data_IF_035726840916
#
_entry.id   IF_035726840916
#
_cell.length_a   1.000
_cell.length_b   1.000
_cell.length_c   1.000
_cell.angle_alpha   90.00
_cell.angle_beta   90.00
_cell.angle_gamma   90.00
#
_symmetry.space_group_name_H-M   'P 1'
#
loop_
_entity.id
_entity.type
_entity.pdbx_description
1 polymer ?
#
# COMPACT_ATOMS: atom_id res chain seq x y z
N UNK A 1 18.25 -1.72 4.12
CA UNK A 1 17.50 -0.70 3.48
C UNK A 1 17.09 -1.13 2.01
N UNK A 2 15.91 -0.67 1.74
CA UNK A 2 14.65 -0.77 0.93
C UNK A 2 15.86 -0.24 -0.59
N UNK A 3 14.94 -0.70 -1.57
CA UNK A 3 15.74 -0.76 -2.99
C UNK A 3 15.18 0.70 -3.53
N UNK A 4 14.32 1.43 -2.59
CA UNK A 4 13.17 2.58 -3.57
C UNK A 4 12.52 2.18 -4.72
N UNK A 5 11.80 1.19 -4.30
CA UNK A 5 11.03 1.15 -5.52
C UNK A 5 9.54 0.31 -4.63
N UNK A 6 8.20 1.13 -4.99
CA UNK A 6 7.16 0.69 -4.96
C UNK A 6 6.51 -0.23 -6.26
N UNK A 7 6.24 -1.48 -5.88
CA UNK A 7 5.90 -2.31 -6.86
C UNK A 7 4.33 -2.29 -7.09
N UNK A 8 3.92 -1.94 -8.50
CA UNK A 8 2.65 -2.08 -8.99
C UNK A 8 2.27 -3.59 -8.69
N UNK A 9 1.32 -3.97 -8.48
CA UNK A 9 0.18 -5.20 -8.66
C UNK A 9 -0.77 -5.53 -8.88
N UNK A 10 -1.17 -6.64 -9.66
CA UNK A 10 -2.64 -6.89 -10.18
C UNK A 10 -3.68 -7.59 -9.26
N UNK A 11 -5.19 -7.36 -9.21
CA UNK A 11 -5.86 -8.40 -8.94
C UNK A 11 -5.29 -9.64 -8.81
N UNK A 12 -4.84 -10.11 -10.08
CA UNK A 12 -4.05 -11.32 -10.21
C UNK A 12 -2.82 -11.70 -8.95
N UNK A 13 -2.21 -10.84 -8.82
CA UNK A 13 -1.06 -11.02 -8.09
C UNK A 13 -1.41 -10.62 -6.44
N UNK A 14 -2.32 -10.18 -6.38
CA UNK A 14 -2.49 -9.67 -4.93
C UNK A 14 -2.60 -10.87 -3.54
N UNK A 15 -3.05 -11.71 -3.86
CA UNK A 15 -3.18 -13.09 -3.29
C UNK A 15 -1.62 -13.16 -2.69
N UNK A 16 -1.18 -13.74 -3.83
CA UNK A 16 0.44 -14.60 -3.50
C UNK A 16 1.22 -13.41 -2.64
N UNK A 17 1.29 -12.16 -3.09
CA UNK A 17 1.67 -11.06 -2.80
C UNK A 17 1.85 -10.75 -1.06
N UNK A 18 0.79 -10.79 -0.75
CA UNK A 18 0.29 -10.65 0.41
C UNK A 18 0.59 -12.15 1.40
N UNK A 19 0.85 -13.15 0.83
CA UNK A 19 0.74 -14.44 1.52
C UNK A 19 2.42 -14.81 1.31
N UNK A 20 3.10 -14.35 0.23
CA UNK A 20 4.56 -14.39 0.29
C UNK A 20 5.54 -13.69 1.14
N UNK A 21 5.26 -12.69 1.56
CA UNK A 21 5.94 -11.46 2.49
C UNK A 21 5.11 -11.37 4.06
N UNK A 22 5.84 -11.63 4.64
CA UNK A 22 5.43 -11.23 6.25
C UNK A 22 4.91 -9.94 6.46
N UNK A 23 5.64 -9.35 5.96
CA UNK A 23 4.70 -7.54 6.10
C UNK A 23 4.65 -6.60 4.82
N UNK A 24 3.42 -6.33 4.06
CA UNK A 24 2.94 -5.73 2.75
C UNK A 24 1.90 -4.86 3.26
N UNK A 25 2.39 -3.21 2.48
CA UNK A 25 1.92 -2.36 2.62
C UNK A 25 0.74 -2.27 1.10
N UNK A 26 0.01 -1.96 0.91
CA UNK A 26 -1.50 -2.03 -0.40
C UNK A 26 -1.92 -0.70 -0.70
N UNK A 27 -0.95 0.16 -1.51
CA UNK A 27 -1.72 1.54 -1.68
C UNK A 27 -3.05 1.44 -2.89
N UNK A 28 -4.29 1.75 -2.72
CA UNK A 28 -5.43 1.79 -3.33
C UNK A 28 -4.94 3.52 -4.20
N UNK A 29 -5.11 3.47 -5.85
CA UNK A 29 -4.57 4.44 -6.61
C UNK A 29 -5.36 4.82 -7.31
N UNK A 30 -5.19 5.69 -8.28
CA UNK A 30 -5.92 5.91 -9.53
C UNK A 30 -4.89 7.40 -10.10
N UNK A 31 -4.83 7.14 -11.58
CA UNK A 31 -3.44 8.28 -11.89
C UNK A 31 -4.61 9.64 -12.38
N UNK A 32 -5.24 9.67 -12.13
CA UNK A 32 -6.31 11.12 -12.27
C UNK A 32 -6.65 11.29 -10.53
N UNK A 33 -6.28 10.82 -10.03
CA UNK A 33 -6.31 11.33 -7.92
C UNK A 33 -5.35 12.06 -7.57
N UNK A 34 -5.60 12.96 -7.10
CA UNK A 34 -4.87 14.39 -6.86
C UNK A 34 -3.67 14.03 -5.26
N UNK A 35 -5.07 13.47 -4.39
CA UNK A 35 -4.37 13.10 -3.38
C UNK A 35 -3.23 11.78 -3.48
N UNK A 36 -3.89 10.76 -4.48
CA UNK A 36 -2.77 9.56 -4.79
C UNK A 36 -1.44 9.95 -4.64
N UNK A 37 -1.83 11.38 -5.76
CA UNK A 37 -0.12 11.57 -6.20
C UNK A 37 0.88 12.40 -5.95
N UNK A 38 0.47 12.88 -4.04
CA UNK A 38 0.51 13.53 -3.00
C UNK A 38 1.30 12.34 -2.53
N UNK A 39 0.58 11.30 -2.25
CA UNK A 39 1.07 10.57 -1.41
C UNK A 39 2.39 9.21 -2.11
N UNK A 40 2.26 9.20 -3.46
CA UNK A 40 3.16 8.28 -4.11
C UNK A 40 4.57 8.39 -3.88
N UNK A 41 5.45 10.04 -4.15
CA UNK A 41 6.16 9.93 -3.72
C UNK A 41 7.19 9.97 -2.21
N UNK A 42 6.06 9.90 -1.06
CA UNK A 42 5.88 9.38 -0.17
C UNK A 42 6.10 8.16 0.53
N UNK A 43 5.46 7.39 -0.57
CA UNK A 43 6.13 5.50 -0.22
C UNK A 43 6.93 5.21 -0.64
N UNK A 44 7.05 6.06 -2.23
CA UNK A 44 8.60 5.67 -2.57
C UNK A 44 9.89 5.68 -1.26
N UNK A 45 9.91 7.12 -1.24
CA UNK A 45 10.61 7.81 -0.23
C UNK A 45 10.80 6.39 1.35
N UNK A 46 9.78 5.93 1.83
CA UNK A 46 9.71 4.98 2.46
C UNK A 46 10.18 3.94 2.16
N UNK A 47 10.04 3.49 1.26
CA UNK A 47 10.71 2.19 0.50
C UNK A 47 12.23 2.03 0.20
N UNK A 48 12.55 3.38 -0.14
CA UNK A 48 13.89 3.56 0.20
C UNK A 48 14.86 3.55 2.01
N UNK A 49 13.99 3.54 2.65
CA UNK A 49 14.37 4.01 4.38
C UNK A 49 14.30 2.34 4.72
N UNK A 50 13.39 1.45 4.50
CA UNK A 50 12.95 0.47 5.17
C UNK A 50 12.85 -0.60 4.24
N UNK A 51 13.28 -2.02 4.93
CA UNK A 51 13.27 -3.18 3.75
C UNK A 51 12.47 -3.74 4.51
N UNK A 52 11.81 -3.76 5.84
CA UNK A 52 10.90 -4.34 6.82
C UNK A 52 9.42 -4.83 6.44
N UNK A 53 8.80 -3.58 5.21
CA UNK A 53 7.80 -3.88 4.76
C UNK A 53 8.27 -3.63 3.23
N UNK A 54 7.06 -4.37 2.82
CA UNK A 54 6.45 -4.50 1.51
C UNK A 54 6.12 -3.07 0.59
N UNK A 55 6.02 -2.22 0.41
CA UNK A 55 5.16 -1.18 -0.47
C UNK A 55 4.64 -1.20 -1.57
N UNK A 56 3.78 -1.62 -1.82
CA UNK A 56 3.03 -2.21 -3.04
C UNK A 56 1.99 -1.06 -3.53
N UNK A 57 1.33 -1.22 -4.71
CA UNK A 57 0.27 -0.25 -4.94
C UNK A 57 -0.45 -1.32 -6.16
N UNK A 58 -2.21 -0.71 -6.04
CA UNK A 58 -2.70 -1.06 -7.32
C UNK A 58 -3.70 0.00 -7.76
N UNK A 59 -3.70 0.04 -8.78
CA UNK A 59 -4.82 1.14 -9.81
C UNK A 59 -5.82 0.58 -9.75
N UNK A 60 -7.06 1.39 -9.08
CA UNK A 60 -7.96 0.76 -8.84
C UNK A 60 -8.90 0.50 -10.35
N UNK A 61 -8.22 1.62 -11.69
CA UNK A 61 -8.92 1.72 -12.63
C UNK A 61 -9.11 0.68 -13.54
N UNK A 62 -7.87 -0.21 -13.07
CA UNK A 62 -7.65 -1.69 -13.80
C UNK A 62 -7.64 -2.87 -12.99
N UNK A 63 -7.69 -2.80 -11.71
CA UNK A 63 -7.91 -3.87 -11.04
C UNK A 63 -8.82 -3.53 -9.93
N UNK A 64 -10.38 -3.67 -10.16
CA UNK A 64 -11.28 -3.70 -9.22
C UNK A 64 -11.50 -4.84 -8.77
N UNK A 65 -11.43 -5.82 -8.56
CA UNK A 65 -11.85 -6.99 -7.84
C UNK A 65 -11.25 -7.05 -6.31
N UNK A 66 -9.85 -6.33 -6.30
CA UNK A 66 -9.22 -6.51 -4.89
C UNK A 66 -9.83 -5.23 -4.18
N UNK A 67 -9.86 -4.39 -4.99
CA UNK A 67 -10.87 -2.86 -3.88
C UNK A 67 -12.47 -3.51 -3.50
N UNK A 68 -13.25 -3.95 -4.88
CA UNK A 68 -14.38 -4.21 -4.10
C UNK A 68 -14.24 -5.13 -3.15
N UNK A 69 -13.55 -5.67 -3.38
CA UNK A 69 -13.38 -7.26 -2.16
C UNK A 69 -12.94 -6.78 -0.82
N UNK A 70 -12.53 -5.57 -0.69
CA UNK A 70 -11.74 -5.25 0.80
C UNK A 70 -12.49 -4.02 0.90
N UNK A 71 -13.81 -3.40 0.24
CA UNK A 71 -14.64 -2.43 0.86
C UNK A 71 -14.17 -0.64 0.54
N UNK A 72 -13.33 -0.69 -0.62
CA UNK A 72 -12.66 0.45 -1.01
C UNK A 72 -13.57 1.25 -1.29
N UNK A 73 -13.93 2.55 -0.43
CA UNK A 73 -14.97 3.52 -1.04
C UNK A 73 -14.24 4.97 -1.82
N UNK A 74 -12.94 4.88 -1.14
CA UNK A 74 -12.37 5.93 -1.69
C UNK A 74 -10.74 5.71 -1.76
N UNK A 75 -10.35 6.79 -2.08
CA UNK A 75 -8.87 6.62 -2.38
C UNK A 75 -7.72 7.90 -2.29
N UNK A 76 -6.91 7.79 -2.02
CA UNK A 76 -5.99 6.88 -1.66
C UNK A 76 -6.59 5.92 -0.39
N UNK A 77 -6.34 4.49 -0.40
CA UNK A 77 -6.56 3.96 0.86
C UNK A 77 -5.30 2.80 1.19
N UNK A 78 -4.87 3.03 2.14
CA UNK A 78 -3.53 1.67 2.36
C UNK A 78 -3.99 1.21 3.08
N UNK A 79 -3.62 -0.35 2.59
CA UNK A 79 -3.88 -1.41 3.66
C UNK A 79 -2.48 -1.94 3.82
N UNK A 80 -2.13 -2.55 5.49
CA UNK A 80 -1.21 -3.14 5.94
C UNK A 80 -1.91 -4.69 6.21
N UNK A 81 -1.16 -5.73 5.72
CA UNK A 81 -0.96 -7.06 6.00
C UNK A 81 0.02 -7.57 6.76
N UNK A 82 -0.14 -8.34 7.26
CA UNK A 82 0.78 -9.02 7.96
C UNK A 82 0.25 -10.72 8.35
N UNK A 83 1.36 -11.55 7.53
CA UNK A 83 1.20 -12.79 7.32
C UNK A 83 -0.33 -13.32 6.55
N UNK A 84 -0.68 -12.33 5.32
CA UNK A 84 -1.67 -12.58 4.50
C UNK A 84 -2.85 -12.03 5.23
N UNK A 85 -2.63 -11.53 6.79
CA UNK A 85 -3.80 -10.82 7.41
C UNK A 85 -3.78 -9.49 7.50
N UNK A 86 -4.81 -8.68 7.34
CA UNK A 86 -4.90 -7.39 7.39
C UNK A 86 -5.00 -6.89 9.17
N UNK A 87 -4.01 -6.34 9.03
CA UNK A 87 -3.83 -5.85 10.52
C UNK A 87 -4.11 -4.13 10.35
N UNK A 88 -4.07 -3.58 9.64
CA UNK A 88 -4.35 -2.28 9.86
C UNK A 88 -4.54 -1.25 8.35
N UNK A 89 -5.34 -0.06 8.60
CA UNK A 89 -5.74 0.77 7.25
C UNK A 89 -5.26 2.17 7.05
N UNK A 90 -5.30 3.21 6.57
CA UNK A 90 -5.16 4.74 6.49
C UNK A 90 -5.82 4.83 5.37
N UNK A 91 -7.06 5.58 5.57
CA UNK A 91 -8.29 6.54 5.18
C UNK A 91 -7.78 7.40 4.46
N UNK A 92 -7.55 8.06 3.18
CA UNK A 92 -6.98 9.54 2.49
C UNK A 92 -5.59 9.67 2.29
N UNK A 93 -5.04 10.45 1.95
CA UNK A 93 -3.62 11.26 1.75
C UNK A 93 -2.71 11.27 3.30
N UNK A 94 -2.09 10.88 3.86
CA UNK A 94 -1.41 11.12 5.04
C UNK A 94 0.13 11.80 5.05
N UNK A 95 0.62 12.10 6.13
CA UNK A 95 2.15 12.69 6.22
C UNK A 95 3.09 11.05 6.04
N UNK A 96 4.19 11.40 5.69
CA UNK A 96 5.27 10.61 5.92
C UNK A 96 5.43 9.91 7.13
N UNK A 97 5.09 11.20 8.32
CA UNK A 97 5.31 10.60 9.81
C UNK A 97 4.52 9.79 10.46
N UNK A 98 2.84 9.90 9.87
CA UNK A 98 1.72 9.14 10.29
C UNK A 98 1.97 7.79 9.56
N UNK A 99 2.18 7.81 8.00
CA UNK A 99 2.30 6.25 7.63
C UNK A 99 3.21 5.16 8.35
N UNK A 100 4.65 6.11 8.47
CA UNK A 100 5.67 5.53 9.16
C UNK A 100 5.37 5.20 10.74
N UNK A 101 4.68 5.66 11.31
CA UNK A 101 4.50 5.79 12.64
C UNK A 101 3.39 4.17 12.57
N UNK A 102 2.54 4.13 11.40
CA UNK A 102 1.39 2.76 11.55
C UNK A 102 2.12 1.89 11.01
N UNK A 103 3.45 1.80 10.10
CA UNK A 103 4.04 0.58 9.58
C UNK A 103 4.93 0.47 10.64
N UNK A 104 5.62 1.51 11.53
CA UNK A 104 6.48 0.83 12.56
C UNK A 104 5.90 -0.40 13.90
N UNK A 105 4.23 0.20 13.74
CA UNK A 105 3.89 -0.45 14.76
C UNK A 105 3.56 -1.96 14.94
N UNK A 106 3.71 -2.17 13.40
CA UNK A 106 3.84 -3.78 12.97
C UNK A 106 4.72 -4.62 12.84
N UNK A 107 6.11 -3.95 13.01
CA UNK A 107 7.04 -4.46 12.85
C UNK A 107 7.88 -5.89 13.62
#
# INVERSE_FOLDING_TARGET
>A
MGEGTVIGISDNDFQKTISENPLVLVDFWAPWCGPCRAVAPVLEEISTETNKILITKMNTDENQQTAAAHGIMSIPTMLIFKNGELVDQMVGAQSKAQIMSKIESHF
#
